data_IF_739681717795
#
_entry.id   IF_739681717795
#
_cell.length_a   1.000
_cell.length_b   1.000
_cell.length_c   1.000
_cell.angle_alpha   90.00
_cell.angle_beta   90.00
_cell.angle_gamma   90.00
#
_symmetry.space_group_name_H-M   'P 1'
#
loop_
_entity.id
_entity.type
_entity.pdbx_description
1 polymer ?
#
# COMPACT_ATOMS: atom_id res chain seq x y z
N UNK A 1 2.65 -0.70 3.93
CA UNK A 1 3.54 -0.30 4.72
C UNK A 1 4.60 -1.82 5.45
N UNK A 2 3.79 -3.02 5.82
CA UNK A 2 3.71 -3.44 6.78
C UNK A 2 5.23 -4.56 6.12
N UNK A 3 5.36 -5.11 4.57
CA UNK A 3 6.51 -5.24 3.87
C UNK A 3 7.13 -4.84 3.48
N UNK A 4 7.35 -3.38 3.29
CA UNK A 4 7.75 -2.91 2.78
C UNK A 4 8.75 -1.76 4.13
N UNK A 5 8.52 -0.85 4.53
CA UNK A 5 8.89 0.16 5.43
C UNK A 5 9.38 -0.56 6.78
N UNK A 6 8.29 -1.09 7.58
CA UNK A 6 8.24 -2.05 8.68
C UNK A 6 9.38 -2.87 8.85
N UNK A 7 10.02 -3.59 7.83
CA UNK A 7 10.68 -4.81 7.37
C UNK A 7 12.26 -3.82 7.57
N UNK A 8 12.27 -2.68 6.86
CA UNK A 8 13.81 -2.14 7.00
C UNK A 8 13.92 -1.30 8.28
N UNK A 9 12.87 -0.82 8.62
CA UNK A 9 13.06 0.29 9.85
C UNK A 9 13.02 -0.74 11.40
N UNK A 10 12.67 -2.21 11.30
CA UNK A 10 13.08 -3.41 12.51
C UNK A 10 14.17 -3.51 12.09
N UNK A 11 14.81 -3.69 10.93
CA UNK A 11 16.44 -3.90 11.48
C UNK A 11 17.07 -2.91 11.76
N UNK A 12 17.00 -1.37 10.94
CA UNK A 12 17.57 -0.83 11.92
C UNK A 12 17.74 -0.53 13.80
N UNK A 13 16.56 -0.45 14.03
CA UNK A 13 15.69 -0.35 15.66
C UNK A 13 16.84 -1.63 16.22
N UNK A 14 16.99 -2.72 15.70
CA UNK A 14 17.45 -3.70 16.35
C UNK A 14 19.13 -3.51 16.87
N UNK A 15 19.62 -2.48 15.99
CA UNK A 15 20.90 -1.92 16.28
C UNK A 15 21.12 -0.67 16.45
N UNK A 16 20.23 0.65 16.73
CA UNK A 16 19.78 1.75 16.96
C UNK A 16 19.13 1.54 18.40
N UNK A 17 18.60 0.88 18.37
CA UNK A 17 17.41 1.00 19.74
C UNK A 17 16.64 -0.42 20.31
N UNK A 18 17.65 -1.80 20.53
CA UNK A 18 17.50 -2.79 20.54
C UNK A 18 16.59 -3.08 21.81
N UNK A 19 16.37 -2.32 22.95
CA UNK A 19 15.21 -2.38 24.09
C UNK A 19 13.75 -2.03 23.95
N UNK A 20 13.59 -1.42 22.24
CA UNK A 20 12.52 -1.03 22.10
C UNK A 20 11.54 -2.19 21.29
N UNK A 21 10.08 -2.60 21.87
CA UNK A 21 9.54 -3.46 21.44
C UNK A 21 8.47 -2.60 20.47
N UNK A 22 8.23 -3.12 19.58
CA UNK A 22 6.81 -2.67 18.33
C UNK A 22 6.05 -3.82 18.63
N UNK A 23 4.28 -3.26 18.42
CA UNK A 23 3.48 -3.45 18.12
C UNK A 23 2.73 -3.20 17.41
N UNK A 24 2.49 -4.28 16.06
CA UNK A 24 2.06 -3.43 14.96
C UNK A 24 0.80 -4.25 14.27
N UNK A 25 -0.15 -2.87 14.82
CA UNK A 25 -1.24 -3.37 14.50
C UNK A 25 -2.71 -3.17 12.77
N UNK A 26 -3.30 -3.79 12.67
CA UNK A 26 -3.63 -3.66 11.36
C UNK A 26 -4.80 -2.63 11.42
N UNK A 27 -4.45 -2.01 10.35
CA UNK A 27 -5.47 -0.66 10.03
C UNK A 27 -7.08 -0.99 10.38
N UNK A 28 -7.67 -2.14 10.42
CA UNK A 28 -9.22 -2.58 10.52
C UNK A 28 -9.03 -2.17 12.42
N UNK A 29 -8.19 -2.39 13.34
CA UNK A 29 -8.54 -3.17 14.42
C UNK A 29 -7.68 -1.54 15.12
N UNK A 30 -7.61 -0.57 14.54
CA UNK A 30 -7.50 0.86 15.47
C UNK A 30 -8.24 1.94 14.60
N UNK A 31 -9.08 2.86 15.74
CA UNK A 31 -9.63 4.02 15.37
C UNK A 31 -8.82 5.01 15.45
N UNK A 32 -9.09 6.74 15.11
CA UNK A 32 -8.76 7.43 15.27
C UNK A 32 -8.76 8.23 16.80
N UNK A 33 -10.05 7.51 17.50
CA UNK A 33 -9.97 7.76 18.85
C UNK A 33 -8.91 7.19 19.64
N UNK A 34 -8.37 6.21 19.16
CA UNK A 34 -7.03 5.38 19.91
C UNK A 34 -6.04 5.83 19.75
N UNK A 35 -6.11 6.50 18.47
CA UNK A 35 -4.94 7.11 18.36
C UNK A 35 -4.51 8.58 19.30
N UNK A 36 -6.15 9.53 18.95
CA UNK A 36 -6.36 10.72 19.83
C UNK A 36 -6.10 10.46 21.21
N UNK A 37 -6.12 9.15 21.75
CA UNK A 37 -6.10 9.23 23.14
C UNK A 37 -4.84 8.95 23.71
N UNK A 38 -3.61 8.63 22.63
CA UNK A 38 -2.51 8.08 23.00
C UNK A 38 -2.67 6.21 23.49
N UNK A 39 -3.34 5.77 23.00
CA UNK A 39 -3.39 4.35 22.95
C UNK A 39 -2.46 3.57 21.89
N UNK A 40 -2.42 4.55 21.00
CA UNK A 40 -1.54 3.88 19.96
C UNK A 40 -0.85 5.28 19.64
N UNK A 41 0.32 5.07 19.90
CA UNK A 41 1.60 5.91 19.10
C UNK A 41 1.29 6.48 18.27
N UNK A 42 1.23 5.87 16.64
CA UNK A 42 1.46 7.06 15.74
C UNK A 42 0.91 5.94 14.50
N UNK A 43 0.30 6.34 13.38
CA UNK A 43 -0.09 5.57 12.45
C UNK A 43 0.66 5.96 10.81
N UNK A 44 0.58 4.92 10.15
CA UNK A 44 1.51 5.69 9.02
C UNK A 44 0.58 4.78 7.81
N UNK A 45 0.20 5.20 7.32
CA UNK A 45 -1.20 5.27 6.38
C UNK A 45 -1.25 6.12 5.25
N UNK A 46 -2.42 5.69 4.21
CA UNK A 46 -3.04 7.02 3.46
C UNK A 46 -4.57 7.33 4.25
N UNK A 47 -4.20 8.37 4.63
CA UNK A 47 -5.82 9.37 5.04
C UNK A 47 -6.06 9.97 3.74
N UNK A 48 -7.23 9.41 3.80
CA UNK A 48 -8.54 10.36 3.08
C UNK A 48 -8.70 11.68 3.61
N UNK A 49 -9.03 11.52 5.11
CA UNK A 49 -9.50 12.48 5.87
C UNK A 49 -8.58 11.94 7.36
N UNK A 50 -7.69 13.11 7.75
CA UNK A 50 -7.55 13.08 8.82
C UNK A 50 -7.73 14.39 9.84
N UNK A 51 -8.48 13.94 10.85
CA UNK A 51 -8.67 15.45 11.97
C UNK A 51 -7.98 16.30 12.26
N UNK A 52 -8.61 17.50 11.80
CA UNK A 52 -7.49 18.76 12.35
C UNK A 52 -6.51 18.61 13.31
N UNK A 53 -7.07 18.16 14.40
CA UNK A 53 -5.58 17.65 15.66
C UNK A 53 -4.67 17.08 15.48
N UNK A 54 -4.54 16.24 14.71
CA UNK A 54 -3.08 15.32 14.40
C UNK A 54 -2.22 16.16 13.70
N UNK A 55 -1.01 15.76 14.32
CA UNK A 55 -0.06 16.45 13.11
C UNK A 55 0.46 15.34 12.38
N UNK A 56 0.98 15.55 11.30
CA UNK A 56 1.36 14.56 9.54
C UNK A 56 2.03 14.97 9.39
N UNK A 57 3.17 13.91 8.83
CA UNK A 57 4.07 13.73 7.92
C UNK A 57 4.32 12.76 6.93
N UNK A 58 4.85 13.35 5.78
CA UNK A 58 4.55 12.49 4.60
C UNK A 58 5.89 11.63 4.81
N UNK A 59 5.83 10.25 4.53
CA UNK A 59 6.68 9.32 4.82
C UNK A 59 7.32 8.43 3.40
N UNK A 60 6.88 8.47 2.43
CA UNK A 60 6.57 8.28 0.90
C UNK A 60 5.82 8.48 -0.03
N UNK A 61 6.16 8.24 -1.21
CA UNK A 61 5.44 8.31 -2.71
C UNK A 61 5.46 7.06 -2.77
N UNK A 62 4.55 6.42 -3.65
CA UNK A 62 4.28 4.96 -4.56
C UNK A 62 3.53 5.37 -5.33
N UNK A 63 3.80 4.84 -6.39
CA UNK A 63 3.61 4.28 -8.08
C UNK A 63 2.64 2.95 -8.04
N UNK A 64 2.05 2.65 -8.69
CA UNK A 64 1.27 1.28 -8.80
C UNK A 64 2.56 0.60 -10.10
N UNK A 65 2.45 -0.91 -9.91
CA UNK A 65 2.69 -1.80 -10.88
C UNK A 65 1.98 -2.96 -11.13
N UNK A 66 1.70 -3.54 -12.38
CA UNK A 66 1.09 -4.70 -12.76
C UNK A 66 2.03 -5.66 -12.11
N UNK A 67 1.38 -7.00 -11.70
CA UNK A 67 2.22 -8.23 -11.14
C UNK A 67 1.36 -9.32 -11.73
N UNK A 68 2.27 -10.22 -12.84
CA UNK A 68 1.38 -11.53 -13.83
C UNK A 68 2.83 -12.27 -13.63
N UNK A 69 2.14 -13.84 -14.36
CA UNK A 69 2.84 -14.53 -14.19
C UNK A 69 3.22 -14.21 -15.53
N UNK A 70 5.56 -15.25 -15.50
CA UNK A 70 5.85 -14.58 -16.72
C UNK A 70 5.39 -15.63 -18.13
N UNK A 71 4.39 -16.32 -18.23
CA UNK A 71 3.89 -17.14 -18.77
C UNK A 71 2.26 -16.17 -19.41
N UNK A 72 1.89 -15.28 -18.97
CA UNK A 72 0.91 -14.46 -19.14
C UNK A 72 0.69 -14.05 -20.17
N UNK A 73 -0.33 -14.24 -20.87
CA UNK A 73 -0.39 -14.07 -23.29
C UNK A 73 -0.27 -12.36 -23.02
N UNK A 74 -0.91 -11.89 -21.94
CA UNK A 74 -0.88 -10.37 -21.89
C UNK A 74 0.66 -9.61 -22.19
N UNK A 75 1.38 -10.60 -21.49
CA UNK A 75 2.94 -9.98 -21.82
C UNK A 75 3.51 -9.67 -23.07
N UNK A 76 2.75 -10.00 -24.59
CA UNK A 76 3.37 -10.52 -25.36
C UNK A 76 3.14 -9.18 -26.31
N UNK A 77 1.88 -8.29 -25.83
CA UNK A 77 2.11 -6.83 -26.22
C UNK A 77 1.56 -6.17 -24.97
N UNK A 78 1.87 -5.54 -23.77
CA UNK A 78 1.33 -5.16 -22.39
C UNK A 78 0.52 -3.66 -22.46
N UNK A 79 -0.42 -3.49 -23.43
CA UNK A 79 -0.88 -2.05 -23.47
C UNK A 79 -2.37 -2.03 -22.84
N UNK A 80 -3.25 -0.93 -23.28
CA UNK A 80 -4.76 -1.60 -22.67
C UNK A 80 -5.31 -2.11 -22.96
N UNK A 81 -5.64 -2.75 -24.40
CA UNK A 81 -6.47 -3.95 -24.57
C UNK A 81 -6.25 -5.19 -23.92
N UNK A 82 -4.89 -5.64 -24.19
CA UNK A 82 -4.46 -6.59 -23.49
C UNK A 82 -4.48 -6.62 -22.05
N UNK A 83 -4.44 -5.49 -21.08
CA UNK A 83 -4.83 -5.30 -19.22
C UNK A 83 -6.43 -5.67 -19.45
N UNK A 84 -7.15 -4.76 -20.18
CA UNK A 84 -8.61 -4.83 -19.90
C UNK A 84 -8.96 -6.06 -20.28
N UNK A 85 -8.68 -7.15 -20.99
CA UNK A 85 -9.11 -8.31 -21.90
C UNK A 85 -8.48 -9.46 -20.65
N UNK A 86 -7.71 -9.08 -19.41
CA UNK A 86 -7.25 -10.14 -18.84
C UNK A 86 -8.53 -10.17 -17.37
N UNK A 87 -8.41 -10.98 -16.56
CA UNK A 87 -8.81 -11.27 -15.64
C UNK A 87 -8.26 -10.69 -14.47
N UNK A 88 -8.82 -9.93 -13.53
CA UNK A 88 -8.14 -9.25 -12.87
C UNK A 88 -8.12 -9.63 -10.99
N UNK A 89 -6.94 -9.39 -10.18
CA UNK A 89 -7.12 -9.35 -8.85
C UNK A 89 -7.07 -7.95 -8.44
N UNK A 90 -8.15 -7.77 -7.47
CA UNK A 90 -8.70 -6.53 -6.31
C UNK A 90 -8.00 -6.47 -5.36
N UNK A 91 -7.35 -5.82 -4.91
CA UNK A 91 -6.58 -5.61 -3.49
C UNK A 91 -7.33 -4.59 -2.53
N UNK A 92 -8.11 -4.93 -1.66
CA UNK A 92 -9.53 -3.52 -0.90
C UNK A 92 -8.16 -2.69 -0.80
N UNK A 93 -8.73 -1.53 -0.86
CA UNK A 93 -8.48 -0.36 0.14
C UNK A 93 -8.06 -0.73 1.36
N UNK A 94 -6.76 -0.63 1.96
CA UNK A 94 -6.19 -0.66 3.84
C UNK A 94 -6.35 0.89 3.97
N UNK A 95 -7.11 1.23 5.17
CA UNK A 95 -6.93 2.68 5.08
C UNK A 95 -7.84 2.80 6.96
N UNK A 96 -7.49 3.76 7.69
CA UNK A 96 -8.23 3.65 9.02
C UNK A 96 -9.23 5.15 8.20
N UNK A 97 -10.36 4.87 8.57
CA UNK A 97 -11.62 5.07 8.00
C UNK A 97 -12.29 4.18 7.01
N UNK A 98 -11.62 3.69 6.06
CA UNK A 98 -12.44 2.69 5.45
C UNK A 98 -13.59 1.73 5.80
N UNK A 99 -14.63 2.32 5.54
CA UNK A 99 -15.78 1.57 6.49
C UNK A 99 -15.76 -0.28 5.89
N UNK A 100 -16.39 -0.93 7.06
CA UNK A 100 -16.29 -2.50 7.12
C UNK A 100 -17.41 -2.77 6.06
N UNK A 101 -17.32 -3.58 4.95
CA UNK A 101 -18.12 -4.44 4.17
C UNK A 101 -18.38 -4.00 3.00
N UNK A 102 -17.01 -3.83 2.16
CA UNK A 102 -17.65 -2.89 0.82
C UNK A 102 -18.18 -4.34 0.12
N UNK A 103 -19.22 -4.21 -0.10
CA UNK A 103 -19.68 -5.20 -1.21
C UNK A 103 -19.28 -5.21 -2.61
N UNK A 104 -18.80 -6.43 -3.05
CA UNK A 104 -18.58 -6.90 -4.48
C UNK A 104 -19.08 -5.90 -5.72
N UNK A 105 -20.13 -5.19 -5.36
CA UNK A 105 -21.38 -4.99 -5.87
C UNK A 105 -21.26 -3.24 -6.31
N UNK A 106 -20.36 -2.83 -5.55
CA UNK A 106 -20.16 -1.33 -5.20
C UNK A 106 -19.25 -1.20 -6.03
N UNK A 107 -18.84 -0.69 -7.58
CA UNK A 107 -17.96 -0.94 -8.11
C UNK A 107 -17.23 0.65 -8.33
N UNK A 108 -18.26 1.89 -7.72
CA UNK A 108 -17.94 2.88 -7.59
C UNK A 108 -17.00 3.29 -6.10
N UNK A 109 -16.61 2.13 -5.68
CA UNK A 109 -15.56 2.02 -4.47
C UNK A 109 -14.60 1.21 -4.35
N UNK A 110 -14.27 1.13 -5.34
CA UNK A 110 -13.07 -0.47 -5.76
C UNK A 110 -11.55 0.24 -5.51
N UNK A 111 -11.80 1.50 -5.87
CA UNK A 111 -10.38 2.23 -5.53
C UNK A 111 -9.71 2.82 -6.31
N UNK A 112 -8.59 3.05 -6.39
CA UNK A 112 -7.41 4.14 -7.10
C UNK A 112 -7.31 3.14 -9.06
N UNK A 113 -6.86 1.93 -8.73
CA UNK A 113 -6.75 1.65 -10.22
C UNK A 113 -8.55 1.71 -10.94
N UNK A 114 -9.29 1.51 -10.50
CA UNK A 114 -10.39 1.59 -10.72
C UNK A 114 -11.34 2.68 -11.39
N UNK A 115 -10.58 3.64 -10.35
CA UNK A 115 -10.82 5.10 -10.11
C UNK A 115 -10.29 5.72 -11.53
N UNK A 116 -9.02 5.11 -11.99
CA UNK A 116 -8.23 6.08 -12.60
C UNK A 116 -8.71 5.34 -13.81
N UNK A 117 -9.32 4.24 -14.18
CA UNK A 117 -9.95 3.28 -15.40
C UNK A 117 -10.65 4.28 -15.43
N UNK A 118 -12.10 4.29 -14.37
CA UNK A 118 -12.90 4.79 -14.88
C UNK A 118 -13.19 6.41 -15.28
N UNK A 119 -12.12 7.35 -15.19
CA UNK A 119 -11.99 8.54 -15.87
C UNK A 119 -11.52 8.68 -17.22
N UNK A 120 -11.32 7.24 -18.05
CA UNK A 120 -10.49 7.20 -19.19
C UNK A 120 -11.91 6.40 -19.91
N UNK A 121 -12.88 5.97 -19.10
CA UNK A 121 -13.83 5.26 -19.91
C UNK A 121 -14.06 4.06 -19.99
N UNK A 122 -13.04 2.93 -18.95
CA UNK A 122 -13.06 2.05 -19.12
C UNK A 122 -13.46 1.31 -17.67
N UNK A 123 -13.26 0.39 -17.59
CA UNK A 123 -13.67 -0.87 -16.04
C UNK A 123 -13.30 -2.25 -16.90
N UNK A 124 -12.52 -2.66 -15.68
CA UNK A 124 -11.74 -3.85 -15.52
C UNK A 124 -12.68 -5.16 -14.76
N UNK A 125 -12.09 -6.12 -15.53
CA UNK A 125 -12.75 -7.84 -14.99
C UNK A 125 -12.34 -8.52 -13.70
N UNK A 126 -13.19 -8.05 -12.99
CA UNK A 126 -12.09 -8.48 -11.64
C UNK A 126 -12.91 -10.15 -11.12
N UNK A 127 -11.43 -10.96 -10.92
CA UNK A 127 -12.07 -12.58 -10.58
C UNK A 127 -11.99 -13.17 -9.66
N UNK A 128 -11.05 -12.44 -8.44
CA UNK A 128 -10.80 -12.41 -7.07
C UNK A 128 -10.39 -11.32 -6.19
N UNK A 129 -10.93 -11.52 -5.06
CA UNK A 129 -11.13 -10.07 -4.22
C UNK A 129 -10.17 -10.25 -3.15
N UNK A 130 -9.40 -9.75 -2.65
CA UNK A 130 -8.24 -9.89 -1.36
C UNK A 130 -8.19 -8.90 -0.97
N UNK A 131 -7.85 -8.85 0.94
CA UNK A 131 -7.39 -7.79 1.34
C UNK A 131 -5.42 -7.61 1.79
N UNK A 132 -4.98 -8.76 1.15
CA UNK A 132 -3.68 -9.13 1.58
C UNK A 132 -3.07 -9.19 0.40
N UNK A 133 -1.82 -7.78 0.07
CA UNK A 133 -0.81 -7.73 -0.87
C UNK A 133 -0.01 -9.01 -0.97
N UNK A 134 0.37 -9.63 -0.21
CA UNK A 134 0.87 -10.81 -0.65
C UNK A 134 -0.17 -12.14 -0.61
N UNK A 135 -1.14 -12.21 -0.66
CA UNK A 135 -1.71 -13.33 -1.36
C UNK A 135 -2.24 -12.53 -3.11
N UNK A 136 -2.43 -11.60 -3.18
CA UNK A 136 -2.58 -11.09 -4.26
C UNK A 136 -1.30 -11.38 -5.47
N UNK A 137 -0.15 -10.97 -4.88
CA UNK A 137 1.13 -11.34 -5.64
C UNK A 137 1.25 -13.12 -5.20
N UNK A 138 0.83 -13.79 -4.51
CA UNK A 138 0.94 -15.06 -4.99
C UNK A 138 -0.21 -15.71 -6.21
N UNK A 139 -1.16 -15.35 -5.82
CA UNK A 139 -2.15 -15.68 -6.88
C UNK A 139 -2.10 -15.27 -8.49
N UNK A 140 -1.09 -13.89 -8.54
CA UNK A 140 -0.50 -13.56 -9.55
C UNK A 140 0.35 -14.39 -10.68
N UNK A 141 0.80 -15.55 -9.84
CA UNK A 141 1.81 -16.50 -11.08
C UNK A 141 0.58 -17.30 -11.74
N UNK A 142 -0.60 -17.11 -11.56
CA UNK A 142 -1.47 -17.55 -12.41
C UNK A 142 -1.68 -17.28 -13.93
N UNK A 143 -1.61 -18.13 -14.73
CA UNK A 143 -1.05 -17.58 -16.24
C UNK A 143 -2.19 -15.96 -16.75
N UNK A 144 -3.18 -16.46 -16.18
CA UNK A 144 -4.17 -15.46 -16.98
C UNK A 144 -4.43 -14.41 -15.70
N UNK A 145 -4.12 -14.12 -14.60
CA UNK A 145 -4.59 -12.97 -13.53
C UNK A 145 -3.75 -11.83 -13.86
N UNK A 146 -3.77 -10.79 -13.50
CA UNK A 146 -3.37 -9.33 -13.24
C UNK A 146 -3.61 -9.00 -11.91
N UNK A 147 -2.16 -8.40 -10.99
CA UNK A 147 -2.61 -7.88 -9.90
C UNK A 147 -1.67 -6.65 -10.26
N UNK A 148 -2.58 -5.56 -10.02
CA UNK A 148 -1.72 -4.01 -9.96
C UNK A 148 -2.03 -3.67 -8.32
N UNK A 149 -0.37 -3.35 -8.03
CA UNK A 149 -0.17 -2.87 -6.32
C UNK A 149 0.74 -1.99 -6.50
N UNK A 150 1.05 -1.37 -5.17
CA UNK A 150 1.78 -0.37 -4.95
C UNK A 150 3.06 -1.17 -5.23
N UNK A 151 3.90 -0.17 -6.33
CA UNK A 151 5.00 -0.50 -7.15
C UNK A 151 6.40 -1.46 -5.91
N UNK A 152 6.36 -0.66 -4.82
CA UNK A 152 7.22 -1.08 -3.53
C UNK A 152 7.02 -2.76 -3.11
N UNK A 153 5.73 -2.78 -3.17
CA UNK A 153 5.35 -4.28 -2.99
C UNK A 153 6.12 -5.34 -4.24
N UNK A 154 5.27 -5.00 -5.29
CA UNK A 154 5.98 -5.55 -6.63
C UNK A 154 7.00 -5.50 -6.59
N UNK A 155 8.37 -4.62 -6.13
CA UNK A 155 9.05 -5.15 -6.35
C UNK A 155 10.00 -6.40 -5.52
N UNK A 156 9.48 -6.53 -4.09
CA UNK A 156 9.65 -7.44 -3.64
C UNK A 156 9.53 -9.36 -4.12
N UNK A 157 9.00 -9.29 -5.48
CA UNK A 157 8.57 -10.32 -6.27
C UNK A 157 9.49 -10.27 -7.60
N UNK A 158 10.28 -9.21 -7.97
CA UNK A 158 10.95 -8.80 -8.59
C UNK A 158 12.35 -9.86 -9.39
N UNK A 159 12.21 -10.67 -8.52
CA UNK A 159 13.84 -11.36 -8.50
C UNK A 159 12.82 -13.11 -8.34
N UNK A 160 11.74 -13.24 -8.45
CA UNK A 160 10.94 -14.36 -8.94
C UNK A 160 10.51 -14.78 -10.68
N UNK A 161 11.08 -15.63 -11.08
CA UNK A 161 11.53 -15.54 -12.54
C UNK A 161 9.86 -15.92 -12.93
N UNK A 162 9.03 -16.81 -11.67
CA UNK A 162 7.79 -17.06 -12.19
C UNK A 162 7.02 -15.35 -12.47
N UNK A 163 7.26 -14.45 -12.45
CA UNK A 163 6.89 -13.46 -12.19
C UNK A 163 7.22 -12.22 -13.36
N UNK A 164 6.46 -11.65 -13.76
CA UNK A 164 6.76 -10.24 -14.29
C UNK A 164 6.36 -8.95 -13.91
N UNK A 165 6.97 -8.49 -13.68
CA UNK A 165 6.65 -7.04 -13.02
C UNK A 165 6.25 -5.72 -14.71
N UNK A 166 5.45 -4.93 -14.95
CA UNK A 166 4.93 -4.03 -16.17
C UNK A 166 4.64 -2.91 -15.37
N UNK A 167 4.26 -1.59 -15.75
CA UNK A 167 4.15 -0.46 -15.99
C UNK A 167 2.48 -0.42 -16.16
N UNK A 168 1.44 -0.10 -15.15
CA UNK A 168 0.07 0.00 -16.00
C UNK A 168 -0.25 0.92 -16.92
N UNK A 169 -1.06 0.56 -18.38
CA UNK A 169 -0.74 0.66 -19.31
C UNK A 169 -1.25 2.21 -19.39
N UNK A 170 -2.40 2.87 -18.24
CA UNK A 170 -2.69 4.16 -17.62
C UNK A 170 -2.26 4.78 -17.02
N UNK A 171 -2.16 6.63 -16.49
CA UNK A 171 -1.93 6.45 -15.27
C UNK A 171 -2.57 6.54 -14.42
N UNK A 172 -2.12 5.82 -13.07
CA UNK A 172 -2.62 5.87 -11.75
C UNK A 172 -2.18 6.92 -10.87
N UNK A 173 -2.95 7.64 -10.10
CA UNK A 173 -2.56 8.94 -9.37
C UNK A 173 -1.50 8.09 -8.22
N UNK A 174 0.29 8.51 -7.75
CA UNK A 174 0.67 8.32 -6.59
C UNK A 174 -0.34 8.29 -5.64
N UNK A 175 -0.15 6.97 -4.57
CA UNK A 175 -0.28 6.96 -3.10
C UNK A 175 0.78 7.67 -2.57
N UNK A 176 0.07 8.34 -1.31
CA UNK A 176 1.09 8.93 -0.34
C UNK A 176 0.78 8.80 0.88
N UNK A 177 1.55 8.26 1.17
CA UNK A 177 1.61 7.69 2.57
C UNK A 177 2.30 8.51 3.89
N UNK A 178 1.46 8.45 5.07
CA UNK A 178 1.76 9.64 6.04
C UNK A 178 2.03 9.15 7.36
N UNK A 179 2.47 9.49 8.28
CA UNK A 179 2.49 8.87 9.17
C UNK A 179 2.10 10.30 9.93
N UNK A 180 0.74 10.13 10.56
CA UNK A 180 -0.07 10.76 11.64
C UNK A 180 -0.11 10.31 13.38
N UNK A 181 -0.16 11.39 14.32
CA UNK A 181 0.57 10.88 15.57
C UNK A 181 -0.46 12.18 16.41
N UNK A 182 -1.01 12.02 17.83
CA UNK A 182 -1.44 13.05 18.16
C UNK A 182 -0.69 13.81 18.72
N UNK A 183 -1.76 15.09 19.07
CA UNK A 183 -0.90 16.02 19.50
C UNK A 183 -0.22 16.29 21.10
N UNK A 184 -1.09 15.25 22.26
CA UNK A 184 -0.30 14.71 22.98
C UNK A 184 1.01 14.15 22.95
N UNK A 185 1.58 13.42 22.05
CA UNK A 185 2.95 12.88 21.71
C UNK A 185 4.38 13.93 21.00
N UNK A 186 3.19 14.85 20.66
CA UNK A 186 4.18 16.10 19.69
C UNK A 186 6.04 16.32 20.15
N UNK A 187 5.69 16.80 21.86
CA UNK A 187 6.97 17.13 22.20
C UNK A 187 7.68 15.77 22.83
N UNK A 188 6.95 14.58 23.21
CA UNK A 188 8.00 13.50 23.64
C UNK A 188 8.88 13.20 22.90
N UNK A 189 10.55 13.12 23.51
CA UNK A 189 11.72 12.92 22.86
C UNK A 189 11.79 11.72 22.16
N UNK A 190 11.51 10.07 22.58
CA UNK A 190 11.46 9.27 21.95
C UNK A 190 10.52 9.08 20.84
N UNK A 191 9.36 9.69 21.17
CA UNK A 191 8.23 9.84 19.92
C UNK A 191 8.97 10.40 18.63
N UNK A 192 9.38 11.45 19.15
CA UNK A 192 10.29 12.51 17.72
C UNK A 192 11.39 11.99 17.04
N UNK A 193 12.14 10.84 18.12
CA UNK A 193 13.34 10.06 17.42
C UNK A 193 12.65 9.43 16.76
N UNK A 194 11.40 8.08 17.22
CA UNK A 194 11.34 7.16 16.22
C UNK A 194 10.19 8.04 14.87
N UNK A 195 9.81 8.93 15.14
CA UNK A 195 9.03 9.73 13.71
C UNK A 195 10.07 9.73 12.66
N UNK A 196 11.27 10.29 13.51
CA UNK A 196 12.17 10.80 11.71
C UNK A 196 12.91 9.20 11.58
N UNK A 197 13.25 8.47 12.25
CA UNK A 197 13.19 7.64 11.93
C UNK A 197 12.66 6.97 10.45
N UNK A 198 10.99 6.68 10.78
CA UNK A 198 10.27 6.01 9.84
C UNK A 198 10.26 6.84 8.76
N UNK A 199 10.50 8.81 8.64
CA UNK A 199 10.49 9.61 7.71
C UNK A 199 11.80 9.23 6.78
N UNK A 200 12.47 9.60 7.34
CA UNK A 200 14.48 9.08 6.83
C UNK A 200 14.06 8.21 6.39
N UNK A 201 14.08 7.08 6.72
CA UNK A 201 13.60 5.47 6.06
C UNK A 201 12.60 5.70 5.26
N UNK A 202 11.51 6.04 4.92
CA UNK A 202 10.58 6.16 3.68
C UNK A 202 11.51 7.44 2.57
N UNK A 203 12.09 8.35 2.69
CA UNK A 203 12.71 8.60 1.80
C UNK A 203 14.10 7.83 1.08
N UNK A 204 14.43 7.22 1.89
CA UNK A 204 15.63 6.32 1.38
C UNK A 204 14.88 5.39 0.74
N UNK A 205 14.02 5.06 0.79
CA UNK A 205 12.92 4.29 0.03
C UNK A 205 12.40 4.74 -2.00
N UNK A 206 12.61 6.21 -1.68
CA UNK A 206 12.36 6.80 -3.00
C UNK A 206 13.78 6.92 -3.54
N UNK A 207 15.10 7.23 -2.81
CA UNK A 207 15.96 7.31 -3.17
C UNK A 207 16.76 6.10 -4.13
N UNK A 208 16.67 4.69 -3.62
CA UNK A 208 17.22 3.43 -3.90
C UNK A 208 15.82 2.74 -4.54
N UNK A 209 14.83 3.21 -5.04
CA UNK A 209 13.79 2.35 -5.67
C UNK A 209 13.89 2.68 -7.12
#
# INVERSE_FOLDING_TARGET
>A
AESTLLTRLLFKLRDEAPNITLDILTPSDVTFQDLEQGKIDMAVNRFDRLPQSFHQATVWRDSFSCLMSSENKALENFDMEAFLAAPHIWVSKTGMGVGRGMSHRDSQRLGWVDEALAEVGHERQIRVFTRHYQVAALLARHPDLIATLPTQVAKLYADDSRLAVRKPPFMIIPIELKLAWSPLLQHDPGHIWLRRRIVDMGQEMIEHG
#
